data_IF_037653695969
#
_entry.id   IF_037653695969
#
_cell.length_a   1.000
_cell.length_b   1.000
_cell.length_c   1.000
_cell.angle_alpha   90.00
_cell.angle_beta   90.00
_cell.angle_gamma   90.00
#
_symmetry.space_group_name_H-M   'P 1'
#
loop_
_entity.id
_entity.type
_entity.pdbx_description
1 polymer ?
#
# COMPACT_ATOMS: atom_id res chain seq x y z
N UNK A 1 5.16 14.41 -0.63
CA UNK A 1 5.40 13.17 -1.98
C UNK A 1 4.46 12.72 -2.00
N UNK A 2 4.20 12.54 -3.50
CA UNK A 2 3.26 11.81 -3.77
C UNK A 2 3.26 10.14 -3.81
N UNK A 3 2.48 9.43 -3.48
CA UNK A 3 2.83 8.14 -2.98
C UNK A 3 2.90 7.16 -4.25
N UNK A 4 3.27 7.78 -6.17
CA UNK A 4 3.71 7.47 -7.02
C UNK A 4 5.10 7.67 -7.08
N UNK A 5 5.24 8.93 -6.64
CA UNK A 5 7.39 9.34 -6.60
C UNK A 5 8.05 8.31 -5.49
N UNK A 6 7.24 8.14 -4.67
CA UNK A 6 7.83 7.48 -3.68
C UNK A 6 7.78 5.75 -3.86
N UNK A 7 6.83 5.28 -4.98
CA UNK A 7 6.91 4.03 -5.58
C UNK A 7 8.36 4.09 -6.61
N UNK A 8 7.97 4.81 -7.26
CA UNK A 8 9.18 5.26 -8.29
C UNK A 8 10.25 5.21 -7.58
N UNK A 9 10.79 5.75 -6.86
CA UNK A 9 12.07 6.03 -6.07
C UNK A 9 12.72 4.55 -5.36
N UNK A 10 11.47 3.21 -4.91
CA UNK A 10 11.42 2.53 -3.91
C UNK A 10 12.43 1.37 -5.26
N UNK A 11 11.14 1.54 -6.48
CA UNK A 11 11.31 0.35 -7.35
C UNK A 11 12.34 0.66 -8.57
N UNK A 12 12.76 1.99 -8.74
CA UNK A 12 14.15 2.51 -9.65
C UNK A 12 13.44 2.29 -10.90
N UNK A 13 11.65 2.14 -11.15
CA UNK A 13 11.22 2.51 -12.23
C UNK A 13 9.77 3.27 -12.41
N UNK A 14 9.55 3.52 -13.65
CA UNK A 14 8.39 4.20 -14.20
C UNK A 14 7.53 3.50 -13.44
N UNK A 15 6.14 3.89 -12.82
CA UNK A 15 4.90 3.16 -12.65
C UNK A 15 3.39 3.94 -13.07
N UNK A 16 2.96 3.41 -14.12
CA UNK A 16 2.27 3.61 -14.64
C UNK A 16 1.09 4.27 -13.80
N UNK A 17 0.26 4.90 -14.24
CA UNK A 17 -0.98 5.86 -13.83
C UNK A 17 -1.90 4.81 -13.75
N UNK A 18 -2.05 4.26 -15.02
CA UNK A 18 -3.11 2.79 -15.33
C UNK A 18 -3.23 1.81 -14.45
N UNK A 19 -1.80 1.62 -13.33
CA UNK A 19 -2.25 0.13 -12.74
C UNK A 19 -1.73 1.36 -11.17
N UNK A 20 -1.74 2.46 -10.97
CA UNK A 20 -1.61 2.43 -9.60
C UNK A 20 -2.80 2.95 -9.17
N UNK A 21 -3.59 3.50 -9.55
CA UNK A 21 -4.45 4.29 -9.30
C UNK A 21 -5.98 3.17 -9.19
N UNK A 22 -5.99 2.34 -10.10
CA UNK A 22 -6.52 0.81 -9.87
C UNK A 22 -6.67 0.47 -9.08
N UNK A 23 -5.11 -0.18 -8.55
CA UNK A 23 -4.80 -0.76 -7.41
C UNK A 23 -5.03 -0.12 -6.16
N UNK A 24 -4.88 0.90 -5.90
CA UNK A 24 -5.59 1.82 -5.10
C UNK A 24 -7.13 1.96 -4.17
N UNK A 25 -8.01 1.61 -5.75
CA UNK A 25 -9.29 1.94 -5.78
C UNK A 25 -9.86 0.53 -5.37
N UNK A 26 -8.91 -0.64 -5.80
CA UNK A 26 -9.56 -1.61 -5.09
C UNK A 26 -8.76 -1.93 -4.16
N UNK A 27 -8.29 -1.68 -3.33
CA UNK A 27 -8.01 -1.75 -2.34
C UNK A 27 -8.56 -0.94 -1.24
N UNK A 28 -9.44 0.08 -1.68
CA UNK A 28 -10.60 0.85 -1.02
C UNK A 28 -11.69 0.40 -0.96
N UNK A 29 -11.76 -0.32 -1.85
CA UNK A 29 -13.43 -1.28 -2.06
C UNK A 29 -13.04 -2.64 -1.37
N UNK A 30 -12.07 -2.92 -0.79
CA UNK A 30 -11.42 -4.07 0.19
C UNK A 30 -11.94 -3.76 1.65
N UNK A 31 -11.55 -2.08 1.91
CA UNK A 31 -11.89 -1.96 2.86
C UNK A 31 -10.15 -1.50 4.03
N UNK A 32 -9.59 -1.96 3.25
CA UNK A 32 -7.83 -1.73 3.24
C UNK A 32 -7.33 -0.82 3.43
N UNK A 33 -7.77 0.67 2.42
CA UNK A 33 -7.59 1.98 2.22
C UNK A 33 -9.25 2.89 2.39
N UNK A 34 -9.01 3.99 3.39
CA UNK A 34 -10.04 4.92 2.90
C UNK A 34 -9.36 5.84 1.83
N UNK A 35 -9.91 6.61 1.04
CA UNK A 35 -10.10 7.06 0.19
C UNK A 35 -10.70 8.61 0.62
N UNK A 36 -9.54 9.93 0.71
CA UNK A 36 -9.97 11.14 0.98
C UNK A 36 -10.15 12.34 -0.18
N UNK A 37 -10.32 13.23 -0.02
CA UNK A 37 -9.83 14.16 -1.12
C UNK A 37 -9.04 15.28 -0.18
N UNK A 38 -8.52 15.95 -0.60
CA UNK A 38 -7.42 17.28 -0.27
C UNK A 38 -8.13 18.22 -0.75
N UNK A 39 -8.20 18.13 -1.90
CA UNK A 39 -8.76 19.28 -3.02
C UNK A 39 -9.61 18.83 -4.45
N UNK A 40 -10.16 19.21 -5.53
CA UNK A 40 -10.66 18.62 -6.23
C UNK A 40 -9.79 18.01 -6.91
N UNK A 41 -8.72 18.09 -7.04
CA UNK A 41 -7.50 17.49 -8.30
C UNK A 41 -6.62 15.95 -7.08
N UNK A 42 -6.57 16.58 -5.55
CA UNK A 42 -5.46 15.90 -4.85
C UNK A 42 -6.77 14.61 -4.09
N UNK A 43 -6.05 13.14 -4.63
CA UNK A 43 -6.81 12.03 -3.62
C UNK A 43 -5.91 11.88 -2.35
N UNK A 44 -6.92 11.92 -1.42
CA UNK A 44 -5.71 11.34 -0.11
C UNK A 44 -5.53 9.50 0.27
N UNK A 45 -4.88 8.91 0.27
CA UNK A 45 -5.23 7.53 1.06
C UNK A 45 -4.77 7.43 1.91
N UNK A 46 -5.63 6.69 3.25
CA UNK A 46 -5.35 6.35 4.50
C UNK A 46 -5.19 4.93 4.93
N UNK A 47 -4.55 4.39 5.45
CA UNK A 47 -4.87 3.01 6.05
C UNK A 47 -5.94 2.46 6.50
N UNK A 48 -6.73 1.91 6.79
CA UNK A 48 -8.02 1.72 8.06
C UNK A 48 -6.71 0.86 8.72
N UNK A 49 -7.66 0.56 10.18
CA UNK A 49 -7.92 -0.49 11.18
C UNK A 49 -7.80 -1.88 10.08
N UNK A 50 -8.16 -2.17 9.59
CA UNK A 50 -8.67 -3.63 8.87
C UNK A 50 -6.95 -3.86 7.77
N UNK A 51 -7.26 -2.75 7.28
CA UNK A 51 -5.56 -2.82 6.65
C UNK A 51 -4.35 -3.04 7.21
N UNK A 52 -3.88 -2.49 8.52
CA UNK A 52 -2.97 -2.55 9.41
C UNK A 52 -2.81 -3.89 9.99
N UNK A 53 -4.10 -4.57 10.47
CA UNK A 53 -4.54 -6.03 10.71
C UNK A 53 -3.72 -7.20 9.92
N UNK A 54 -4.28 -6.87 8.48
CA UNK A 54 -3.57 -7.56 7.57
C UNK A 54 -2.05 -8.02 6.98
N UNK A 55 -1.49 -6.51 7.22
CA UNK A 55 -0.59 -6.42 7.07
C UNK A 55 0.57 -6.83 8.62
N UNK A 56 -0.18 -6.83 9.41
CA UNK A 56 0.43 -6.87 10.71
C UNK A 56 0.54 -8.93 10.42
N UNK A 57 -0.59 -9.52 10.31
CA UNK A 57 -1.06 -10.92 10.26
C UNK A 57 -0.20 -11.25 8.47
N UNK A 58 0.55 -10.72 8.24
CA UNK A 58 1.61 -10.79 7.07
C UNK A 58 2.57 -11.07 7.72
N UNK A 59 3.02 -9.84 8.25
CA UNK A 59 4.86 -9.90 8.67
C UNK A 59 4.91 -11.19 9.76
N UNK A 60 3.81 -11.69 10.59
CA UNK A 60 3.85 -12.68 11.41
C UNK A 60 3.43 -13.69 10.72
N UNK A 61 3.10 -14.19 9.89
CA UNK A 61 3.30 -15.35 8.89
C UNK A 61 4.78 -15.34 8.49
N UNK A 62 5.57 -14.29 7.70
CA UNK A 62 6.51 -14.39 7.12
C UNK A 62 7.59 -15.00 8.54
N UNK A 63 7.70 -13.89 9.35
CA UNK A 63 8.58 -14.16 10.29
C UNK A 63 8.64 -15.85 10.85
N UNK A 64 7.58 -16.78 10.89
CA UNK A 64 7.12 -18.00 10.87
C UNK A 64 8.29 -18.91 9.94
N UNK A 65 8.40 -18.28 8.86
CA UNK A 65 9.75 -19.08 7.91
C UNK A 65 10.70 -18.13 7.23
N UNK A 66 10.87 -17.21 7.98
CA UNK A 66 12.73 -16.43 7.70
C UNK A 66 13.03 -16.24 8.57
N UNK A 67 12.65 -16.40 10.31
CA UNK A 67 13.27 -16.97 11.23
C UNK A 67 14.61 -17.55 11.38
N UNK A 68 14.35 -19.35 10.61
CA UNK A 68 15.31 -19.89 10.24
C UNK A 68 16.55 -20.12 9.22
N UNK A 69 16.60 -18.76 8.63
CA UNK A 69 17.82 -18.45 7.10
C UNK A 69 18.88 -17.36 8.23
N UNK A 70 18.69 -17.39 9.51
CA UNK A 70 19.73 -16.54 10.29
C UNK A 70 20.45 -16.38 11.50
N UNK A 71 20.23 -18.12 11.61
CA UNK A 71 21.31 -18.58 12.20
C UNK A 71 22.45 -19.41 11.97
#
# INVERSE_FOLDING_TARGET
>A
LAIKDQLEDYYETEIHHGRLYPNLDTLVEKGLLDKGEKDRRTNVYAITARGRREIEARDDWEQQYTSELTT
#
